data_IF_850451322134
#
_entry.id   IF_850451322134
#
_cell.length_a   1.000
_cell.length_b   1.000
_cell.length_c   1.000
_cell.angle_alpha   90.00
_cell.angle_beta   90.00
_cell.angle_gamma   90.00
#
_symmetry.space_group_name_H-M   'P 1'
#
loop_
_entity.id
_entity.type
_entity.pdbx_description
1 polymer ?
#
# COMPACT_ATOMS: atom_id res chain seq x y z
N UNK A 1 15.28 8.72 6.35
CA UNK A 1 14.89 9.37 5.71
C UNK A 1 14.53 10.54 6.83
N UNK A 2 14.62 11.91 6.80
CA UNK A 2 15.24 13.02 7.78
C UNK A 2 14.13 13.51 8.34
N UNK A 3 14.21 13.39 9.23
CA UNK A 3 13.29 13.83 10.40
C UNK A 3 13.67 15.64 10.46
N UNK A 4 14.58 15.69 9.93
CA UNK A 4 14.64 16.83 9.98
C UNK A 4 13.85 18.07 9.11
N UNK A 5 13.22 17.83 8.25
CA UNK A 5 12.04 18.49 7.56
C UNK A 5 11.32 19.92 8.03
N UNK A 6 11.32 20.85 7.45
CA UNK A 6 10.50 22.02 8.07
C UNK A 6 9.48 21.37 7.61
N UNK A 7 8.05 22.53 8.50
CA UNK A 7 6.76 21.90 9.03
C UNK A 7 6.35 22.12 7.76
N UNK A 8 6.59 22.94 6.67
CA UNK A 8 5.83 23.47 5.48
C UNK A 8 6.74 22.31 4.41
N UNK A 9 7.84 21.91 4.54
CA UNK A 9 8.88 20.89 3.43
C UNK A 9 7.48 19.41 3.72
N UNK A 10 7.06 19.23 5.04
CA UNK A 10 6.59 17.85 5.68
C UNK A 10 4.99 17.81 5.04
N UNK A 11 4.47 19.09 4.78
CA UNK A 11 3.60 19.15 4.05
C UNK A 11 3.42 19.24 2.57
N UNK A 12 4.52 19.73 2.24
CA UNK A 12 4.77 19.53 0.62
C UNK A 12 4.66 18.11 0.55
N UNK A 13 5.85 17.40 1.03
CA UNK A 13 5.95 16.22 0.70
C UNK A 13 4.74 15.42 1.30
N UNK A 14 3.89 15.56 1.72
CA UNK A 14 3.11 14.47 2.48
C UNK A 14 1.79 14.76 0.51
N UNK A 15 1.59 16.21 0.22
CA UNK A 15 0.79 16.34 -0.65
C UNK A 15 1.22 15.63 -1.76
N UNK A 16 2.51 15.70 -2.24
CA UNK A 16 3.49 15.47 -3.26
C UNK A 16 2.99 13.57 -3.06
N UNK A 17 3.44 12.93 -2.21
CA UNK A 17 2.79 12.01 -2.02
C UNK A 17 1.59 11.13 -2.12
N UNK A 18 0.66 11.74 -1.95
CA UNK A 18 -1.02 11.82 -2.13
C UNK A 18 -0.97 11.78 -3.76
N UNK A 19 -0.53 12.82 -4.04
CA UNK A 19 -0.87 13.08 -5.73
C UNK A 19 -0.12 11.96 -6.33
N UNK A 20 1.30 11.31 -5.73
CA UNK A 20 1.85 10.24 -6.73
C UNK A 20 0.90 8.69 -6.18
N UNK A 21 0.12 8.93 -5.38
CA UNK A 21 -0.58 7.33 -4.94
C UNK A 21 -1.76 7.72 -5.97
N UNK A 22 -2.42 8.84 -6.31
CA UNK A 22 -3.91 8.68 -6.30
C UNK A 22 -3.30 8.84 -8.30
N UNK A 23 -2.35 9.22 -8.91
CA UNK A 23 -2.00 9.08 -10.25
C UNK A 23 -2.09 7.76 -10.41
N UNK A 24 -1.11 7.30 -9.28
CA UNK A 24 -0.69 5.10 -9.80
C UNK A 24 -1.98 4.39 -9.20
N UNK A 25 -2.39 4.68 -8.71
CA UNK A 25 -3.66 3.71 -8.87
C UNK A 25 -4.50 4.08 -9.56
N UNK A 26 -5.09 5.26 -10.20
CA UNK A 26 -5.69 5.41 -11.43
C UNK A 26 -5.01 4.51 -12.18
N UNK A 27 -3.43 4.89 -12.74
CA UNK A 27 -2.83 4.07 -13.93
C UNK A 27 -2.82 2.41 -13.62
N UNK A 28 -2.81 2.12 -12.70
CA UNK A 28 -2.34 0.81 -12.46
C UNK A 28 -4.31 0.00 -12.78
N UNK A 29 -5.21 0.82 -12.74
CA UNK A 29 -6.44 0.43 -13.27
C UNK A 29 -6.52 0.27 -14.71
N UNK A 30 -5.38 1.40 -15.22
CA UNK A 30 -5.93 1.04 -16.94
C UNK A 30 -5.20 0.64 -17.62
N UNK A 31 -3.69 0.07 -17.09
CA UNK A 31 -2.62 -0.74 -17.74
C UNK A 31 -1.82 -1.37 -16.85
N UNK A 32 -1.15 -2.29 -16.79
CA UNK A 32 -0.14 -3.18 -15.88
C UNK A 32 0.96 -2.11 -15.48
N UNK A 33 1.71 -2.57 -14.54
CA UNK A 33 2.44 -1.77 -14.22
C UNK A 33 3.85 -1.85 -14.82
N UNK A 34 3.69 -2.74 -15.52
CA UNK A 34 5.26 -2.89 -16.47
C UNK A 34 5.37 -1.48 -17.84
N UNK A 35 3.83 -1.08 -18.17
CA UNK A 35 3.77 -0.18 -19.51
C UNK A 35 3.45 1.18 -18.74
N UNK A 36 3.43 1.61 -16.84
CA UNK A 36 3.33 2.34 -16.41
C UNK A 36 4.80 2.99 -16.64
N UNK A 37 5.08 4.28 -17.64
CA UNK A 37 6.14 4.74 -17.68
C UNK A 37 6.30 6.52 -16.75
N UNK A 38 7.46 6.79 -16.07
CA UNK A 38 7.47 7.55 -15.24
C UNK A 38 6.99 9.01 -15.67
N UNK A 39 7.09 9.28 -16.82
CA UNK A 39 6.50 10.45 -17.42
C UNK A 39 4.98 10.39 -17.57
N UNK A 40 3.86 8.97 -17.77
CA UNK A 40 2.89 8.85 -17.53
C UNK A 40 2.49 9.46 -15.43
N UNK A 41 2.98 9.10 -15.00
CA UNK A 41 3.15 8.70 -13.78
C UNK A 41 3.05 10.60 -13.64
N UNK A 42 4.12 10.99 -13.53
CA UNK A 42 4.28 12.43 -13.31
C UNK A 42 3.20 13.62 -13.53
N UNK A 43 3.22 13.12 -15.27
CA UNK A 43 1.93 13.83 -15.60
C UNK A 43 0.62 13.29 -15.53
N UNK A 44 0.22 12.23 -14.85
CA UNK A 44 -1.02 12.35 -14.30
C UNK A 44 -1.37 12.98 -12.82
N UNK A 45 0.11 13.06 -11.74
CA UNK A 45 -0.46 13.54 -10.47
C UNK A 45 0.10 15.42 -10.80
N UNK A 46 0.60 15.09 -12.06
CA UNK A 46 0.91 16.89 -12.08
C UNK A 46 2.01 17.36 -11.08
N UNK A 47 2.89 16.68 -11.64
CA UNK A 47 4.44 16.63 -10.63
C UNK A 47 5.34 16.46 -11.55
N UNK A 48 6.67 17.65 -11.95
CA UNK A 48 7.85 17.58 -12.49
C UNK A 48 8.50 16.15 -11.71
N UNK A 49 9.11 15.67 -12.86
CA UNK A 49 10.04 14.76 -12.74
C UNK A 49 11.16 14.92 -11.63
N UNK A 50 11.78 16.14 -11.54
CA UNK A 50 12.87 16.89 -10.73
C UNK A 50 12.08 16.58 -8.98
N UNK A 51 10.58 16.66 -8.96
CA UNK A 51 10.24 16.77 -7.63
C UNK A 51 10.31 15.05 -7.35
N UNK A 52 9.52 14.42 -8.21
CA UNK A 52 9.46 13.00 -8.25
C UNK A 52 10.62 12.35 -7.51
N UNK A 53 12.04 12.42 -8.19
CA UNK A 53 13.14 12.02 -7.57
C UNK A 53 13.43 12.76 -6.30
N UNK A 54 12.70 13.58 -6.11
CA UNK A 54 13.58 14.05 -4.06
C UNK A 54 13.21 13.23 -3.66
N UNK A 55 11.66 12.45 -3.86
CA UNK A 55 11.44 11.45 -2.86
C UNK A 55 11.55 10.06 -3.10
N UNK A 56 11.36 9.51 -4.50
CA UNK A 56 11.70 7.79 -5.11
C UNK A 56 12.71 7.83 -6.19
N UNK A 57 13.56 6.69 -5.98
CA UNK A 57 14.27 6.58 -7.03
C UNK A 57 13.58 6.43 -8.53
N UNK A 58 12.83 5.73 -8.27
CA UNK A 58 12.02 4.89 -9.68
C UNK A 58 10.69 4.78 -9.10
N UNK A 59 9.50 4.28 -10.38
CA UNK A 59 8.34 3.35 -10.59
C UNK A 59 8.81 2.39 -9.21
N UNK A 60 9.46 1.58 -9.22
CA UNK A 60 9.65 0.08 -8.41
C UNK A 60 9.52 0.76 -6.74
N UNK A 61 10.08 2.08 -6.58
CA UNK A 61 10.24 2.44 -5.09
C UNK A 61 9.04 2.87 -4.51
N UNK A 62 8.04 3.38 -5.89
CA UNK A 62 7.06 4.36 -5.23
C UNK A 62 5.93 3.04 -5.05
N UNK A 63 5.78 2.26 -5.87
CA UNK A 63 5.28 0.84 -5.92
C UNK A 63 5.44 0.26 -4.18
N UNK A 64 6.28 0.27 -3.68
CA UNK A 64 7.27 -0.66 -2.64
C UNK A 64 6.16 0.33 -1.71
N UNK A 65 6.28 1.78 -1.90
CA UNK A 65 5.69 2.88 -0.59
C UNK A 65 3.71 2.86 -0.96
N UNK A 66 3.66 2.63 -2.22
CA UNK A 66 2.28 2.53 -2.16
C UNK A 66 1.53 1.41 -0.87
N UNK A 67 2.60 -0.30 -1.35
CA UNK A 67 1.98 -0.85 -0.83
C UNK A 67 1.76 -1.17 0.37
N UNK A 68 3.10 -0.87 1.22
CA UNK A 68 3.19 -0.22 2.79
C UNK A 68 2.79 0.16 2.69
N UNK A 69 2.17 1.28 2.71
CA UNK A 69 1.32 2.03 2.96
C UNK A 69 -0.18 1.30 2.92
N UNK A 70 -0.34 0.76 2.33
CA UNK A 70 -1.60 0.24 1.87
C UNK A 70 -1.71 -1.08 3.21
N UNK A 71 -0.65 -1.62 3.17
CA UNK A 71 -1.02 -2.83 4.66
C UNK A 71 -0.99 -2.39 6.12
N UNK A 72 -0.37 -1.13 5.94
CA UNK A 72 -0.09 -0.02 7.32
C UNK A 72 -1.39 0.36 7.30
N UNK A 73 -2.60 0.78 6.77
CA UNK A 73 -3.63 1.24 7.09
C UNK A 73 -4.49 -0.10 6.77
N UNK A 74 -4.36 -0.75 6.90
CA UNK A 74 -5.37 -2.54 6.30
C UNK A 74 -5.37 -2.79 7.94
N UNK A 75 -4.50 -2.28 8.93
CA UNK A 75 -5.16 -2.39 10.50
C UNK A 75 -5.64 -4.04 10.40
N UNK A 76 -4.58 -4.89 10.17
CA UNK A 76 -4.66 -6.05 10.44
C UNK A 76 -4.22 -6.96 11.97
N UNK A 77 -5.35 -6.69 12.67
CA UNK A 77 -5.44 -6.83 13.70
C UNK A 77 -5.03 -8.41 14.29
N UNK A 78 -3.67 -8.72 14.56
CA UNK A 78 -3.41 -10.34 14.76
C UNK A 78 -3.96 -10.82 16.07
N UNK A 79 -4.21 -9.85 16.68
CA UNK A 79 -4.63 -9.87 18.52
C UNK A 79 -6.11 -10.70 18.38
N UNK A 80 -7.00 -10.00 17.33
CA UNK A 80 -8.28 -10.41 17.21
C UNK A 80 -8.45 -12.01 16.02
N UNK A 81 -7.64 -12.49 15.67
CA UNK A 81 -6.82 -13.79 15.10
C UNK A 81 -6.84 -14.41 16.27
N UNK A 82 -5.65 -14.12 17.22
CA UNK A 82 -5.25 -15.20 18.39
C UNK A 82 -6.44 -15.47 19.09
N UNK A 83 -7.19 -14.23 19.64
CA UNK A 83 -8.20 -14.32 20.65
C UNK A 83 -8.95 -15.46 19.87
N UNK A 84 -9.04 -16.49 21.12
CA UNK A 84 -10.16 -17.67 20.54
C UNK A 84 -11.52 -17.65 20.66
N UNK A 85 -11.85 -15.97 20.37
CA UNK A 85 -13.27 -15.59 20.56
C UNK A 85 -14.34 -15.94 19.19
N UNK A 86 -14.44 -16.46 18.57
CA UNK A 86 -15.58 -16.47 17.66
C UNK A 86 -16.17 -15.39 17.23
N UNK A 87 -17.10 -14.69 18.32
CA UNK A 87 -17.86 -13.76 17.85
C UNK A 87 -17.13 -12.39 17.21
N UNK A 88 -16.26 -12.13 18.30
CA UNK A 88 -14.90 -10.63 17.74
C UNK A 88 -14.36 -11.21 16.33
N UNK A 89 -14.04 -12.45 15.70
CA UNK A 89 -12.93 -13.27 15.02
C UNK A 89 -14.06 -12.80 14.02
N UNK A 90 -15.62 -13.34 13.93
CA UNK A 90 -16.56 -13.01 12.76
C UNK A 90 -17.20 -11.51 12.72
N UNK A 91 -16.87 -10.57 13.79
CA UNK A 91 -16.69 -9.65 13.28
C UNK A 91 -15.86 -8.66 12.83
N UNK A 92 -14.51 -9.10 13.06
CA UNK A 92 -13.45 -8.67 12.30
C UNK A 92 -13.57 -9.34 10.63
N UNK A 93 -13.99 -10.27 10.66
CA UNK A 93 -13.99 -10.88 9.24
C UNK A 93 -14.96 -10.09 8.48
N UNK A 94 -16.06 -9.81 9.34
CA UNK A 94 -17.36 -9.00 8.27
C UNK A 94 -16.99 -7.33 7.89
N UNK A 95 -16.33 -6.90 9.06
CA UNK A 95 -15.46 -5.69 8.77
C UNK A 95 -14.84 -5.93 7.73
N UNK A 96 -13.89 -6.38 7.63
CA UNK A 96 -12.75 -6.92 6.60
C UNK A 96 -13.28 -6.98 5.38
N UNK A 97 -14.49 -8.32 5.55
CA UNK A 97 -15.06 -8.06 3.99
C UNK A 97 -16.08 -6.84 3.23
N UNK A 98 -16.01 -6.19 4.23
CA UNK A 98 -17.26 -5.16 3.62
C UNK A 98 -16.16 -4.03 2.90
N UNK A 99 -15.05 -3.71 3.68
CA UNK A 99 -13.90 -3.03 3.23
C UNK A 99 -13.64 -3.57 1.93
N UNK A 100 -13.39 -4.68 1.61
CA UNK A 100 -13.15 -5.56 0.50
C UNK A 100 -13.56 -5.48 -0.31
N UNK A 101 -15.30 -5.62 -0.03
CA UNK A 101 -16.44 -4.90 -1.34
C UNK A 101 -16.56 -3.71 -1.73
N UNK A 102 -16.17 -2.66 -1.17
CA UNK A 102 -15.90 -1.37 -1.18
C UNK A 102 -15.51 -1.36 -2.67
N UNK A 103 -13.82 -1.72 -2.11
CA UNK A 103 -12.53 -1.91 -3.12
C UNK A 103 -12.77 -2.64 -4.06
N UNK A 104 -13.65 -3.47 -4.45
CA UNK A 104 -13.41 -4.89 -5.50
C UNK A 104 -13.06 -4.43 -6.78
N UNK A 105 -14.09 -3.99 -7.22
CA UNK A 105 -13.96 -3.56 -8.52
C UNK A 105 -12.95 -3.07 -8.98
N UNK A 106 -12.03 -1.97 -8.37
CA UNK A 106 -10.57 -1.36 -8.62
C UNK A 106 -9.82 -2.70 -8.24
N UNK A 107 -9.67 -3.13 -6.88
CA UNK A 107 -8.83 -4.31 -7.36
C UNK A 107 -8.56 -5.74 -8.13
N UNK A 108 -9.96 -6.04 -8.12
CA UNK A 108 -10.47 -7.22 -9.68
C UNK A 108 -9.82 -6.35 -10.77
N UNK A 109 -10.23 -5.14 -11.09
CA UNK A 109 -8.91 -4.81 -12.36
C UNK A 109 -7.55 -4.67 -12.05
N UNK A 110 -6.97 -4.06 -11.22
CA UNK A 110 -5.34 -4.16 -10.46
C UNK A 110 -5.03 -5.70 -11.01
N UNK A 111 -5.36 -6.25 -10.68
CA UNK A 111 -5.09 -7.86 -10.40
C UNK A 111 -5.15 -8.57 -11.57
N UNK A 112 -6.07 -8.26 -12.88
CA UNK A 112 -6.05 -8.98 -13.72
C UNK A 112 -5.21 -8.62 -14.80
N UNK A 113 -4.71 -7.03 -14.46
CA UNK A 113 -3.43 -6.12 -15.28
C UNK A 113 -2.63 -7.24 -14.79
N UNK A 114 -2.18 -7.44 -13.14
CA UNK A 114 -1.14 -7.22 -12.94
C UNK A 114 -0.58 -8.54 -12.13
N UNK A 115 -1.35 -9.52 -12.63
CA UNK A 115 -1.62 -11.50 -12.02
C UNK A 115 -0.38 -11.57 -12.12
N UNK A 116 0.72 -11.60 -13.52
CA UNK A 116 1.90 -12.23 -13.26
C UNK A 116 3.15 -11.17 -13.52
N UNK A 117 3.00 -10.61 -12.85
CA UNK A 117 4.27 -9.27 -12.90
C UNK A 117 4.83 -9.07 -11.28
N UNK A 118 5.54 -8.33 -11.81
CA UNK A 118 6.04 -7.43 -10.51
C UNK A 118 5.62 -7.07 -9.37
N UNK A 119 4.22 -6.27 -9.85
CA UNK A 119 3.15 -5.91 -8.60
C UNK A 119 2.54 -6.67 -8.11
N UNK A 120 2.72 -8.22 -8.29
CA UNK A 120 1.78 -9.36 -7.50
C UNK A 120 3.05 -10.10 -6.71
N UNK A 121 4.50 -9.85 -7.25
CA UNK A 121 5.36 -10.55 -6.51
C UNK A 121 5.47 -9.32 -5.29
N UNK A 122 6.15 -8.35 -5.42
CA UNK A 122 6.04 -7.21 -4.46
C UNK A 122 4.97 -7.31 -3.56
N UNK A 123 4.01 -7.59 -4.06
CA UNK A 123 2.93 -7.51 -2.99
C UNK A 123 2.80 -8.56 -1.85
N UNK A 124 3.00 -9.81 -2.64
CA UNK A 124 3.35 -11.42 -2.16
C UNK A 124 3.84 -11.04 -0.64
N UNK A 125 5.49 -10.20 -1.32
CA UNK A 125 6.69 -10.22 -0.45
C UNK A 125 6.40 -9.46 0.77
N UNK A 126 5.60 -8.17 0.43
CA UNK A 126 5.17 -7.32 1.45
C UNK A 126 4.44 -7.86 2.50
N UNK A 127 3.12 -8.63 1.62
CA UNK A 127 2.48 -9.48 2.73
C UNK A 127 2.87 -10.18 3.92
N UNK A 128 3.89 -11.29 3.17
CA UNK A 128 4.34 -11.84 3.97
C UNK A 128 5.48 -11.21 5.35
N UNK A 129 5.99 -10.50 5.05
CA UNK A 129 6.76 -9.30 6.05
C UNK A 129 5.84 -9.09 6.74
N UNK A 130 4.51 -8.37 6.67
CA UNK A 130 3.67 -7.41 7.49
C UNK A 130 3.36 -8.29 8.46
N UNK A 131 2.67 -10.12 7.86
CA UNK A 131 2.41 -11.05 8.49
C UNK A 131 2.93 -11.60 9.39
N UNK A 132 4.48 -11.76 8.93
CA UNK A 132 5.83 -12.34 10.00
C UNK A 132 5.93 -11.43 11.18
N UNK A 133 6.21 -10.03 10.77
CA UNK A 133 6.34 -9.12 11.41
C UNK A 133 5.11 -8.98 12.53
N UNK A 134 3.88 -8.57 12.70
CA UNK A 134 3.00 -8.51 13.39
C UNK A 134 2.98 -10.20 14.24
N UNK A 135 3.21 -11.36 13.87
CA UNK A 135 3.02 -12.98 14.67
C UNK A 135 4.42 -12.63 15.84
N UNK A 136 5.23 -11.81 15.31
CA UNK A 136 6.53 -11.85 16.26
C UNK A 136 6.23 -10.78 16.79
N UNK A 137 5.55 -9.51 17.29
CA UNK A 137 4.92 -9.04 18.19
C UNK A 137 4.22 -9.94 19.04
N UNK A 138 3.53 -10.53 18.04
CA UNK A 138 1.98 -10.87 19.28
C UNK A 138 3.08 -12.24 20.49
N UNK A 139 4.09 -12.95 19.52
CA UNK A 139 5.04 -13.63 20.30
C UNK A 139 4.99 -12.69 21.53
N UNK A 140 6.35 -12.35 21.12
CA UNK A 140 6.88 -10.77 22.47
C UNK A 140 6.19 -10.10 23.56
N UNK A 141 4.63 -10.13 22.81
CA UNK A 141 4.14 -9.94 24.06
C UNK A 141 2.53 -10.55 24.53
N UNK A 142 3.65 -11.93 24.67
CA UNK A 142 3.46 -13.19 25.18
C UNK A 142 1.63 -13.48 24.91
N UNK A 143 1.12 -13.38 23.77
CA UNK A 143 0.02 -13.95 23.47
C UNK A 143 -0.02 -14.86 22.29
N UNK A 144 -0.31 -16.31 23.09
CA UNK A 144 -0.06 -17.60 22.74
C UNK A 144 -1.59 -17.91 22.59
#
# INVERSE_FOLDING_TARGET
>A
MSNHLEPQEKISARRTYTLLQQAFFKLLTEKPFEKITLKELCDTAMIPRSTFYRYFEDKYDLLGYCLQNFFENMDLDIDVIYLKNLDAMKDYLAKTLKVLDTAHAQFSRIYRLNRDGVFMDLLRSLLIQVLTDKLKQAENSGIH
#
